data_IF_664918411646
#
_entry.id   IF_664918411646
#
_cell.length_a   1.000
_cell.length_b   1.000
_cell.length_c   1.000
_cell.angle_alpha   90.00
_cell.angle_beta   90.00
_cell.angle_gamma   90.00
#
_symmetry.space_group_name_H-M   'P 1'
#
loop_
_entity.id
_entity.type
_entity.pdbx_description
1 polymer ?
#
# COMPACT_ATOMS: atom_id res chain seq x y z
N UNK A 1 -3.91 -8.77 9.51
CA UNK A 1 -4.18 -7.68 8.29
C UNK A 1 -2.86 -7.63 7.10
N UNK A 2 -1.60 -8.25 7.76
CA UNK A 2 -0.40 -8.29 6.53
C UNK A 2 -0.17 -9.37 6.35
N UNK A 3 -1.13 -10.06 6.41
CA UNK A 3 -0.78 -11.70 5.92
C UNK A 3 -1.00 -11.86 4.44
N UNK A 4 -2.33 -11.27 4.10
CA UNK A 4 -2.31 -11.16 2.57
C UNK A 4 -1.13 -10.14 1.72
N UNK A 5 -0.67 -9.20 2.35
CA UNK A 5 0.32 -8.23 2.19
C UNK A 5 1.87 -9.31 2.00
N UNK A 6 2.19 -9.64 2.30
CA UNK A 6 3.48 -10.71 2.09
C UNK A 6 2.89 -11.95 1.70
N UNK A 7 2.00 -12.33 1.98
CA UNK A 7 1.28 -13.87 0.71
C UNK A 7 1.30 -13.45 -0.58
N UNK A 8 1.40 -12.91 -1.07
CA UNK A 8 1.52 -12.17 -2.71
C UNK A 8 2.97 -12.47 -3.03
N UNK A 9 3.88 -12.44 -1.82
CA UNK A 9 5.37 -12.91 -2.17
C UNK A 9 5.65 -13.83 -2.36
N UNK A 10 4.73 -15.00 -1.83
CA UNK A 10 5.02 -16.46 -1.25
C UNK A 10 4.21 -17.36 -2.52
N UNK A 11 5.12 -18.30 -3.08
CA UNK A 11 4.29 -19.28 -4.31
C UNK A 11 4.09 -20.77 -2.87
N UNK A 12 3.18 -21.12 -3.03
CA UNK A 12 2.59 -22.17 -2.43
C UNK A 12 3.48 -23.51 -1.70
N UNK A 13 3.92 -23.18 -0.19
CA UNK A 13 4.33 -24.74 0.00
C UNK A 13 5.79 -24.81 1.06
N UNK A 14 5.29 -24.24 1.93
CA UNK A 14 6.42 -24.60 3.34
C UNK A 14 5.69 -23.12 4.51
N UNK A 15 6.11 -23.89 5.52
CA UNK A 15 5.34 -23.01 6.56
C UNK A 15 6.78 -22.16 7.05
N UNK A 16 7.95 -21.99 6.57
CA UNK A 16 9.01 -21.62 6.72
C UNK A 16 8.71 -20.00 5.51
N UNK A 17 8.47 -19.12 5.30
CA UNK A 17 8.49 -18.45 4.54
C UNK A 17 10.37 -17.31 4.40
N UNK A 18 10.34 -17.86 3.05
CA UNK A 18 11.66 -17.23 2.81
C UNK A 18 12.23 -15.91 3.25
N UNK A 19 13.05 -15.67 3.40
CA UNK A 19 13.51 -14.28 4.52
C UNK A 19 13.43 -13.35 3.40
N UNK A 20 12.62 -12.65 3.17
CA UNK A 20 12.00 -11.29 2.20
C UNK A 20 12.80 -9.70 2.49
N UNK A 21 13.07 -9.09 1.88
CA UNK A 21 13.94 -7.67 2.10
C UNK A 21 13.00 -6.98 1.59
N UNK A 22 12.17 -6.37 2.84
CA UNK A 22 10.86 -5.89 2.59
C UNK A 22 11.08 -3.91 2.75
N UNK A 23 11.20 -2.86 1.65
CA UNK A 23 10.85 -1.90 1.83
C UNK A 23 9.71 -1.13 2.53
N UNK A 24 9.84 -0.91 3.53
CA UNK A 24 8.22 -0.02 3.64
C UNK A 24 8.59 1.48 3.90
N UNK A 25 8.13 2.46 2.83
CA UNK A 25 7.63 3.11 2.84
C UNK A 25 6.37 4.58 3.34
N UNK A 26 6.58 5.03 4.13
CA UNK A 26 5.50 5.71 5.11
C UNK A 26 5.31 4.65 6.65
N UNK A 27 6.58 4.32 7.10
CA UNK A 27 7.13 3.64 7.91
C UNK A 27 6.35 3.92 9.26
N UNK A 28 6.33 5.08 9.53
CA UNK A 28 6.23 5.59 10.88
C UNK A 28 4.37 6.33 11.20
N UNK A 29 3.55 5.95 9.89
CA UNK A 29 1.90 6.24 9.88
C UNK A 29 1.31 4.85 10.46
N UNK A 30 0.07 5.18 10.34
CA UNK A 30 -0.81 4.27 11.69
C UNK A 30 -0.89 2.72 11.03
N UNK A 31 -0.93 2.27 9.28
CA UNK A 31 -1.10 1.39 8.88
C UNK A 31 0.67 1.02 8.64
N UNK A 32 1.72 1.96 8.72
CA UNK A 32 3.12 1.44 8.54
C UNK A 32 3.50 0.79 9.54
N UNK A 33 3.41 2.09 10.79
CA UNK A 33 4.21 1.04 11.97
C UNK A 33 3.51 -0.18 12.11
N UNK A 34 2.54 -1.02 11.92
CA UNK A 34 2.18 -1.88 12.22
C UNK A 34 2.79 -3.05 10.89
N UNK A 35 2.96 -2.52 10.01
CA UNK A 35 3.20 -3.49 8.83
C UNK A 35 4.89 -3.46 9.06
N UNK A 36 6.09 -3.03 9.22
CA UNK A 36 7.55 -2.84 10.05
C UNK A 36 6.96 -3.91 11.10
N UNK A 37 6.54 -3.70 11.86
CA UNK A 37 6.72 -4.20 13.45
C UNK A 37 6.21 -5.97 13.06
N UNK A 38 4.69 -6.29 12.06
CA UNK A 38 4.82 -7.57 11.85
C UNK A 38 5.97 -8.49 10.77
N UNK A 39 6.05 -7.72 9.65
CA UNK A 39 7.23 -7.88 8.76
C UNK A 39 8.56 -8.24 9.69
N UNK A 40 8.92 -7.26 10.50
CA UNK A 40 10.05 -7.90 11.73
C UNK A 40 10.02 -9.18 12.38
N UNK A 41 8.45 -9.21 13.12
CA UNK A 41 8.31 -10.21 13.67
C UNK A 41 8.41 -11.51 13.03
N UNK A 42 7.91 -11.39 12.27
CA UNK A 42 8.02 -12.83 10.97
C UNK A 42 9.21 -13.15 10.02
N UNK A 43 10.48 -12.03 10.68
CA UNK A 43 11.97 -13.03 10.55
C UNK A 43 12.13 -12.15 9.13
N UNK A 44 11.62 -11.06 8.20
CA UNK A 44 12.14 -10.86 7.14
C UNK A 44 12.99 -9.67 7.50
N UNK A 45 13.80 -9.45 6.71
CA UNK A 45 14.60 -7.97 6.62
C UNK A 45 13.94 -6.42 6.18
N UNK A 46 14.09 -5.68 7.47
CA UNK A 46 12.78 -4.61 6.69
C UNK A 46 14.27 -3.49 6.65
N UNK A 47 13.36 -2.86 5.27
CA UNK A 47 14.24 -1.54 5.44
C UNK A 47 13.02 -0.55 5.56
N UNK A 48 12.93 0.22 6.95
CA UNK A 48 11.99 1.07 7.27
C UNK A 48 12.21 2.68 6.84
N UNK A 49 11.85 3.32 5.53
CA UNK A 49 11.29 4.58 5.26
C UNK A 49 10.46 5.58 5.58
N UNK A 50 10.90 6.69 6.47
CA UNK A 50 10.27 7.31 6.90
C UNK A 50 10.98 8.96 6.81
N UNK A 51 10.30 10.13 6.97
CA UNK A 51 10.65 11.45 7.19
C UNK A 51 11.01 11.68 8.60
N UNK A 52 10.54 11.04 9.41
CA UNK A 52 11.45 11.11 11.13
C UNK A 52 11.33 9.30 11.26
N UNK A 53 12.75 8.60 11.05
CA UNK A 53 12.89 7.44 11.65
C UNK A 53 13.25 7.43 12.98
N UNK A 54 13.34 8.21 13.89
CA UNK A 54 13.32 8.41 15.36
C UNK A 54 12.04 7.65 16.30
N UNK A 55 10.84 7.44 15.10
CA UNK A 55 9.50 6.93 15.16
C UNK A 55 9.38 5.87 14.77
N UNK A 56 10.04 5.46 14.38
CA UNK A 56 10.25 3.83 14.26
C UNK A 56 10.66 3.38 15.11
N UNK A 57 9.52 2.33 16.51
CA UNK A 57 9.72 1.50 17.19
C UNK A 57 10.32 0.06 16.83
N UNK A 58 9.89 -0.31 16.33
CA UNK A 58 10.11 -1.72 15.98
C UNK A 58 11.77 -2.08 15.23
N UNK A 59 12.09 -3.37 16.29
CA UNK A 59 13.42 -3.83 15.94
C UNK A 59 13.52 -4.24 14.31
N UNK A 60 13.89 -3.13 13.44
CA UNK A 60 13.97 -3.70 12.20
C UNK A 60 15.62 -3.10 11.51
N UNK A 61 16.31 -4.13 10.85
CA UNK A 61 17.01 -3.98 9.57
C UNK A 61 18.10 -2.93 9.51
N UNK A 62 16.92 -2.35 8.93
CA UNK A 62 17.61 -0.58 8.29
C UNK A 62 16.19 0.47 8.35
N UNK A 63 16.96 1.54 9.15
CA UNK A 63 16.07 2.89 9.04
C UNK A 63 16.86 3.79 8.04
N UNK A 64 15.74 4.50 7.34
CA UNK A 64 16.73 5.55 6.28
C UNK A 64 15.47 6.55 6.29
N UNK A 65 15.72 7.77 6.29
CA UNK A 65 15.34 9.06 6.02
C UNK A 65 14.91 9.13 4.64
N UNK A 66 13.47 9.37 4.26
CA UNK A 66 13.14 9.51 2.85
C UNK A 66 11.85 10.64 3.48
N UNK A 67 11.96 11.38 2.35
CA UNK A 67 10.95 12.56 1.91
C UNK A 67 9.81 12.22 0.44
N UNK A 68 9.14 12.14 0.71
CA UNK A 68 8.71 12.00 -0.84
C UNK A 68 7.96 13.22 -1.31
N UNK A 69 7.78 14.15 -0.68
CA UNK A 69 7.34 15.79 -1.43
C UNK A 69 8.50 15.98 -1.98
N UNK A 70 10.39 15.83 -1.73
CA UNK A 70 11.07 16.18 -2.98
C UNK A 70 10.57 15.22 -4.26
N UNK A 71 10.10 14.15 -4.23
CA UNK A 71 9.96 13.74 -5.84
C UNK A 71 11.07 13.34 -6.38
N UNK A 72 12.35 13.07 -5.29
CA UNK A 72 13.52 12.31 -5.83
C UNK A 72 13.37 10.91 -6.16
N UNK A 73 13.51 10.74 -7.27
CA UNK A 73 13.37 9.55 -7.94
C UNK A 73 15.08 8.99 -7.52
N UNK A 74 15.84 9.53 -7.59
CA UNK A 74 17.24 8.82 -7.36
C UNK A 74 17.88 8.30 -5.66
N UNK A 75 17.23 9.56 -5.19
CA UNK A 75 17.21 9.08 -3.10
C UNK A 75 16.12 8.18 -3.07
N UNK A 76 14.78 7.80 -3.92
CA UNK A 76 13.95 6.69 -3.70
C UNK A 76 14.54 5.34 -3.84
N UNK A 77 15.29 5.47 -5.39
CA UNK A 77 16.08 4.58 -5.90
C UNK A 77 17.27 3.71 -4.87
N UNK A 78 17.99 4.60 -4.08
CA UNK A 78 19.37 4.60 -3.10
C UNK A 78 18.23 3.75 -2.32
N UNK A 79 17.48 3.87 -1.91
CA UNK A 79 16.56 3.92 -0.15
C UNK A 79 16.05 2.81 -0.21
N UNK A 80 15.41 1.96 -1.56
CA UNK A 80 15.27 0.54 -2.07
C UNK A 80 15.80 -0.25 -2.47
N UNK A 81 17.18 0.36 -2.53
CA UNK A 81 18.32 -0.83 -3.28
C UNK A 81 18.01 -2.39 -2.44
N UNK A 82 18.12 -3.11 -3.43
CA UNK A 82 18.07 -4.60 -3.25
C UNK A 82 16.91 -5.25 -2.20
N UNK A 83 15.86 -4.32 -2.33
CA UNK A 83 14.73 -4.69 -1.51
C UNK A 83 13.87 -5.49 -2.71
N UNK A 84 13.22 -6.67 -2.23
CA UNK A 84 12.28 -7.88 -3.44
C UNK A 84 11.34 -7.06 -3.38
N UNK A 85 10.17 -6.23 -2.35
CA UNK A 85 9.22 -5.82 -2.52
C UNK A 85 9.32 -4.42 -1.70
N UNK A 86 8.27 -3.64 -2.42
CA UNK A 86 8.11 -2.18 -2.04
C UNK A 86 6.81 -2.47 -1.26
N UNK A 87 6.64 -2.12 -0.09
CA UNK A 87 5.37 -1.46 0.65
C UNK A 87 4.98 -0.30 0.70
N UNK A 88 4.11 0.23 -0.10
CA UNK A 88 3.86 1.79 0.10
C UNK A 88 2.76 1.94 1.15
N UNK A 89 3.08 2.34 2.31
CA UNK A 89 1.71 2.91 3.47
C UNK A 89 2.15 4.31 3.92
N UNK A 90 2.01 5.31 2.70
CA UNK A 90 1.99 6.78 2.48
C UNK A 90 0.27 6.90 2.36
N UNK A 91 0.00 7.91 3.07
CA UNK A 91 -1.41 8.68 3.14
C UNK A 91 -1.60 9.99 3.05
N UNK A 92 -2.60 10.77 2.77
CA UNK A 92 -2.94 12.22 2.79
C UNK A 92 -2.96 12.12 4.03
N UNK A 93 -2.41 13.82 4.31
CA UNK A 93 -2.53 14.05 5.96
C UNK A 93 -3.47 15.17 6.13
N UNK A 94 -3.89 15.88 6.89
CA UNK A 94 -5.31 16.32 7.11
C UNK A 94 -4.80 17.76 6.97
N UNK A 95 -5.10 18.62 5.83
CA UNK A 95 -4.17 20.15 5.95
C UNK A 95 -3.10 19.92 5.21
N UNK A 96 -2.67 19.05 4.42
CA UNK A 96 -1.51 19.09 3.64
C UNK A 96 -1.99 18.77 2.40
N UNK A 97 -1.31 19.20 1.47
CA UNK A 97 -1.78 18.91 -0.41
C UNK A 97 -1.51 16.98 -0.37
N UNK A 98 -2.00 16.59 -1.36
CA UNK A 98 -1.90 15.06 -1.81
C UNK A 98 -0.83 14.62 -2.14
N UNK A 99 -0.20 13.74 -1.61
CA UNK A 99 0.46 13.39 -1.89
C UNK A 99 0.63 11.98 -2.31
N UNK A 100 -0.39 10.84 -2.40
CA UNK A 100 -0.34 9.59 -2.79
C UNK A 100 0.10 9.06 -4.20
N UNK A 101 -0.83 10.00 -5.25
CA UNK A 101 -0.59 10.04 -6.53
C UNK A 101 1.29 10.09 -6.86
N UNK A 102 1.41 11.65 -6.80
CA UNK A 102 2.78 11.63 -7.19
C UNK A 102 3.79 10.72 -6.22
N UNK A 103 3.61 10.71 -5.07
CA UNK A 103 4.46 9.57 -4.15
C UNK A 103 4.60 8.07 -5.19
N UNK A 104 3.29 7.60 -5.34
CA UNK A 104 3.44 6.89 -6.01
C UNK A 104 4.25 6.75 -7.04
N UNK A 105 3.99 7.77 -8.01
CA UNK A 105 4.28 7.69 -9.30
C UNK A 105 6.35 7.61 -9.18
N UNK A 106 6.98 8.36 -8.20
CA UNK A 106 8.26 8.84 -7.68
C UNK A 106 8.75 7.08 -7.64
N UNK A 107 7.76 6.39 -6.73
CA UNK A 107 8.09 5.06 -6.25
C UNK A 107 8.37 4.06 -7.26
N UNK A 108 7.62 3.93 -8.20
CA UNK A 108 7.09 3.31 -9.17
C UNK A 108 8.79 3.52 -10.48
N UNK A 109 8.90 4.88 -10.52
CA UNK A 109 10.26 5.05 -11.24
C UNK A 109 11.53 4.60 -10.76
N UNK A 110 11.37 4.71 -9.26
CA UNK A 110 12.57 4.74 -8.57
C UNK A 110 12.50 2.85 -8.75
N UNK A 111 11.37 2.24 -8.49
CA UNK A 111 11.62 0.44 -8.68
C UNK A 111 11.99 0.33 -9.55
N UNK A 112 12.07 0.86 -10.98
CA UNK A 112 12.06 0.64 -12.85
C UNK A 112 14.02 0.57 -12.60
N UNK A 113 14.15 1.65 -11.89
CA UNK A 113 15.54 2.29 -11.72
C UNK A 113 16.72 1.00 -10.88
N UNK A 114 16.18 0.77 -9.81
CA UNK A 114 16.01 0.00 -8.92
C UNK A 114 16.22 -1.61 -8.82
N UNK A 115 15.67 -1.81 -10.11
CA UNK A 115 15.13 -3.33 -10.40
C UNK A 115 14.41 -3.87 -9.20
N UNK A 116 13.46 -3.27 -8.48
CA UNK A 116 12.89 -3.89 -7.35
C UNK A 116 11.69 -4.19 -8.28
N UNK A 117 11.18 -5.62 -8.31
CA UNK A 117 9.87 -5.68 -9.35
C UNK A 117 8.46 -5.86 -8.50
N UNK A 118 8.59 -6.08 -7.00
CA UNK A 118 7.07 -5.89 -6.36
C UNK A 118 6.54 -4.77 -5.55
N UNK A 119 5.39 -4.38 -5.87
CA UNK A 119 4.64 -2.88 -5.28
C UNK A 119 3.47 -3.57 -4.58
N UNK A 120 3.55 -3.30 -3.35
CA UNK A 120 1.82 -3.33 -2.33
C UNK A 120 1.63 -1.73 -2.03
N UNK A 121 0.49 -1.45 -2.78
CA UNK A 121 0.11 0.08 -2.27
C UNK A 121 -1.49 0.14 -1.06
N UNK A 122 -1.06 0.74 -0.31
CA UNK A 122 -2.22 0.46 0.71
C UNK A 122 -3.35 1.94 -0.37
N UNK A 123 -4.35 1.73 -0.17
CA UNK A 123 -5.63 2.88 -0.69
C UNK A 123 -6.31 2.59 0.27
N UNK A 124 -7.54 2.59 -0.08
CA UNK A 124 -9.09 2.66 0.67
C UNK A 124 -10.05 1.65 -0.22
N UNK A 125 -11.03 1.42 0.77
CA UNK A 125 -12.37 1.32 0.14
C UNK A 125 -13.11 2.39 -0.57
N UNK A 126 -13.73 2.51 -1.46
CA UNK A 126 -14.61 2.86 -2.09
C UNK A 126 -13.87 3.91 -3.10
N UNK A 127 -12.69 3.70 -3.41
CA UNK A 127 -11.36 4.01 -4.67
C UNK A 127 -11.70 2.92 -5.59
N UNK A 128 -11.50 3.15 -6.93
CA UNK A 128 -11.40 2.35 -8.09
C UNK A 128 -12.86 1.71 -8.14
N UNK A 129 -12.39 0.42 -8.39
CA UNK A 129 -13.76 -0.63 -8.37
C UNK A 129 -14.56 -1.04 -7.13
N UNK A 130 -13.96 -0.54 -6.24
CA UNK A 130 -14.31 -0.93 -4.75
C UNK A 130 -15.39 -0.22 -4.52
N UNK A 131 -15.65 0.60 -5.30
CA UNK A 131 -17.04 1.92 -5.20
C UNK A 131 -17.91 1.24 -5.23
N UNK A 132 -18.74 0.09 -5.95
CA UNK A 132 -19.36 -0.71 -5.28
C UNK A 132 -19.63 -1.45 -4.00
N UNK A 133 -18.66 -1.88 -3.65
CA UNK A 133 -18.83 -2.50 -2.60
C UNK A 133 -19.21 -1.70 -1.31
N UNK A 134 -19.01 -0.54 -1.12
CA UNK A 134 -19.48 0.89 -0.02
C UNK A 134 -20.85 0.56 0.19
N UNK A 135 -21.97 0.46 -1.00
CA UNK A 135 -22.73 -0.42 -0.88
C UNK A 135 -23.33 -1.23 -0.61
N UNK A 136 -22.76 -2.35 -0.75
CA UNK A 136 -22.94 -3.22 0.30
C UNK A 136 -23.06 -3.19 1.66
N UNK A 137 -22.26 -2.25 2.21
CA UNK A 137 -22.12 -1.91 3.85
C UNK A 137 -23.12 -1.33 4.40
N UNK A 138 -24.47 -1.14 3.33
CA UNK A 138 -25.78 -0.76 4.00
C UNK A 138 -25.44 0.62 4.13
N UNK A 139 -26.77 1.57 4.86
CA UNK A 139 -26.74 2.82 5.36
C UNK A 139 -25.64 3.78 5.48
N UNK A 140 -24.27 3.09 6.53
CA UNK A 140 -23.02 3.31 6.93
C UNK A 140 -22.12 3.44 5.54
N UNK A 141 -22.47 2.95 4.60
CA UNK A 141 -21.86 2.59 3.56
C UNK A 141 -22.09 4.41 2.28
N UNK A 142 -23.60 3.75 2.71
CA UNK A 142 -23.57 5.48 1.74
C UNK A 142 -23.49 6.76 2.46
N UNK A 143 -23.38 7.07 3.70
CA UNK A 143 -22.98 8.06 4.55
C UNK A 143 -21.45 8.42 4.00
N UNK A 144 -20.83 7.41 4.63
CA UNK A 144 -18.77 7.33 4.23
C UNK A 144 -18.88 7.66 2.66
N UNK A 145 -19.78 7.33 1.67
CA UNK A 145 -19.98 7.10 0.12
C UNK A 145 -19.90 9.10 0.17
N UNK A 146 -21.06 9.70 0.28
CA UNK A 146 -21.37 11.09 0.44
C UNK A 146 -20.27 12.15 0.87
N UNK A 147 -19.34 11.86 2.44
CA UNK A 147 -18.34 12.32 2.94
C UNK A 147 -17.03 12.01 1.88
N UNK A 148 -16.83 10.85 1.70
CA UNK A 148 -15.68 10.71 0.78
C UNK A 148 -15.90 11.32 -0.30
N UNK A 149 -17.06 11.80 -0.93
CA UNK A 149 -17.30 12.53 -2.49
C UNK A 149 -17.32 13.39 -2.38
N UNK A 150 -17.76 14.41 -0.80
CA UNK A 150 -17.47 15.71 -1.02
C UNK A 150 -16.53 16.15 -0.02
N UNK A 151 -16.41 15.84 1.04
CA UNK A 151 -15.24 16.78 2.08
C UNK A 151 -13.86 16.05 1.84
N UNK A 152 -13.98 14.96 1.49
CA UNK A 152 -12.35 14.17 0.62
C UNK A 152 -12.30 13.84 -0.36
N UNK A 153 -12.71 14.68 -0.94
CA UNK A 153 -12.54 15.35 -2.98
C UNK A 153 -11.48 14.90 -3.49
N UNK A 154 -10.72 15.57 -2.73
CA UNK A 154 -9.22 15.78 -3.36
C UNK A 154 -8.76 14.25 -2.66
N UNK A 155 -8.64 13.90 -1.91
CA UNK A 155 -8.21 12.82 -1.25
C UNK A 155 -8.58 11.71 -2.10
N UNK A 156 -9.71 11.70 -2.53
CA UNK A 156 -10.20 10.42 -3.26
C UNK A 156 -9.83 10.39 -4.82
N UNK A 157 -9.64 11.85 -4.80
CA UNK A 157 -9.06 11.94 -6.57
C UNK A 157 -7.22 11.28 -6.57
N UNK A 158 -6.71 11.68 -5.65
CA UNK A 158 -5.43 11.74 -5.90
C UNK A 158 -5.28 10.36 -5.61
N UNK A 159 -5.86 9.16 -4.37
CA UNK A 159 -5.95 7.55 -4.42
C UNK A 159 -6.52 6.97 -5.66
N UNK A 160 -7.50 7.88 -6.21
CA UNK A 160 -8.15 7.12 -7.67
C UNK A 160 -6.73 7.38 -8.64
N UNK A 161 -5.54 8.21 -8.57
CA UNK A 161 -5.18 8.60 -9.48
C UNK A 161 -3.38 7.14 -9.23
N UNK A 162 -3.89 7.02 -7.91
CA UNK A 162 -2.38 6.18 -8.05
C UNK A 162 -3.00 5.05 -7.66
N UNK A 163 -4.20 4.46 -7.38
CA UNK A 163 -4.78 3.24 -8.04
C UNK A 163 -4.29 2.96 -9.24
N UNK A 164 -4.71 3.56 -10.53
CA UNK A 164 -5.36 3.75 -12.24
C UNK A 164 -3.50 3.29 -12.27
N UNK A 165 -2.59 4.28 -11.45
CA UNK A 165 -0.95 4.43 -11.77
C UNK A 165 -0.17 2.88 -11.39
N UNK A 166 -0.72 2.38 -10.11
CA UNK A 166 -0.61 0.86 -9.44
C UNK A 166 -0.82 -0.71 -10.96
N UNK A 167 -2.40 -0.33 -11.05
CA UNK A 167 -3.03 -1.19 -11.59
C UNK A 167 -2.28 -0.91 -13.53
N UNK A 168 -2.21 0.21 -13.87
CA UNK A 168 -1.60 0.25 -14.99
C UNK A 168 -2.81 0.30 -16.06
N UNK A 169 -4.16 1.13 -15.18
CA UNK A 169 -5.45 0.95 -16.28
C UNK A 169 -5.42 2.63 -17.17
N UNK A 170 -5.59 2.19 -18.30
CA UNK A 170 -5.79 3.34 -19.40
C UNK A 170 -6.58 4.28 -19.07
N UNK A 171 -6.47 5.67 -19.08
CA UNK A 171 -6.71 6.77 -19.07
C UNK A 171 -7.94 6.90 -19.61
N UNK A 172 -9.23 6.65 -18.59
CA UNK A 172 -10.35 7.08 -19.51
C UNK A 172 -11.70 6.02 -18.53
N UNK A 173 -11.29 5.08 -17.70
CA UNK A 173 -12.53 4.22 -17.51
C UNK A 173 -12.94 4.99 -15.98
N UNK A 174 -13.67 5.99 -15.63
CA UNK A 174 -14.15 6.29 -14.86
C UNK A 174 -13.76 8.15 -14.25
N UNK A 175 -14.41 8.91 -14.54
CA UNK A 175 -14.38 9.81 -14.15
C UNK A 175 -13.38 10.79 -13.35
N UNK A 176 -12.90 11.58 -14.39
CA UNK A 176 -11.22 12.86 -13.86
C UNK A 176 -10.30 12.54 -14.10
N UNK A 177 -9.84 13.19 -15.05
CA UNK A 177 -8.35 13.61 -15.68
C UNK A 177 -6.91 12.99 -14.96
N UNK A 178 -7.01 11.81 -14.92
CA UNK A 178 -6.40 10.76 -15.24
C UNK A 178 -5.36 10.81 -16.12
N UNK A 179 -3.61 11.37 -16.08
CA UNK A 179 -2.83 11.30 -17.02
C UNK A 179 -2.60 9.97 -17.40
N UNK A 180 -2.52 9.78 -18.81
CA UNK A 180 -2.55 8.40 -19.10
C UNK A 180 -0.72 7.80 -18.72
N UNK A 181 -0.79 7.21 -17.64
CA UNK A 181 0.76 6.92 -17.12
C UNK A 181 0.45 5.39 -17.40
N UNK A 182 1.62 5.01 -17.89
CA UNK A 182 1.77 3.38 -18.67
C UNK A 182 2.97 2.69 -17.21
N UNK A 183 2.51 2.05 -16.72
CA UNK A 183 3.05 0.83 -15.38
C UNK A 183 4.45 0.72 -15.90
N UNK A 184 5.54 1.48 -14.93
CA UNK A 184 6.98 0.66 -15.59
C UNK A 184 6.84 -0.20 -16.32
N UNK A 185 7.63 -1.06 -17.20
CA UNK A 185 8.06 -2.32 -17.72
C UNK A 185 8.60 -3.01 -16.18
N UNK A 186 8.40 -4.27 -15.90
CA UNK A 186 9.03 -5.16 -14.78
C UNK A 186 8.76 -5.03 -13.53
N UNK A 187 7.71 -3.59 -13.12
CA UNK A 187 7.17 -3.42 -11.68
C UNK A 187 5.83 -4.13 -12.17
N UNK A 188 5.50 -5.49 -10.95
CA UNK A 188 4.07 -5.77 -11.07
C UNK A 188 3.83 -5.11 -9.43
N UNK A 189 2.31 -4.47 -9.36
CA UNK A 189 1.52 -4.18 -8.36
C UNK A 189 0.30 -4.42 -7.74
N UNK A 190 0.14 -4.63 -6.86
CA UNK A 190 -1.16 -4.80 -6.29
C UNK A 190 -1.38 -3.79 -5.22
N UNK A 191 -3.13 -3.38 -5.50
CA UNK A 191 -3.71 -2.40 -4.70
C UNK A 191 -4.30 -3.05 -3.44
N UNK A 192 -3.95 -2.80 -2.34
CA UNK A 192 -5.00 -3.37 -1.37
C UNK A 192 -5.83 -2.45 -0.71
N UNK A 193 -7.11 -2.60 -1.10
CA UNK A 193 -8.20 -1.41 0.07
C UNK A 193 -8.87 -1.78 1.37
N UNK A 194 -8.51 -1.64 2.60
CA UNK A 194 -8.77 -1.96 3.43
C UNK A 194 -10.73 -1.34 3.80
N UNK A 195 -11.00 -1.99 4.29
CA UNK A 195 -12.84 -1.68 4.96
C UNK A 195 -12.49 -0.81 5.75
N UNK A 196 -11.90 -0.75 6.36
CA UNK A 196 -11.89 -0.19 7.92
C UNK A 196 -10.58 -0.40 8.66
N UNK A 197 -10.03 1.03 9.60
CA UNK A 197 -8.74 0.30 9.82
C UNK A 197 -9.42 0.91 11.46
N UNK A 198 -8.84 -0.31 12.68
CA UNK A 198 -8.70 0.11 14.00
C UNK A 198 -7.74 -0.60 15.04
N UNK A 199 -7.74 0.49 15.56
CA UNK A 199 -6.30 0.02 16.82
C UNK A 199 -6.58 -0.78 17.67
N UNK A 200 -7.82 -1.97 17.78
CA UNK A 200 -8.22 -2.99 18.25
C UNK A 200 -7.64 -4.14 18.29
N UNK A 201 -7.27 -4.75 18.95
CA UNK A 201 -6.90 -6.23 19.03
C UNK A 201 -7.17 -6.82 17.18
N UNK A 202 -6.26 -7.56 16.74
CA UNK A 202 -6.40 -8.15 15.69
C UNK A 202 -7.01 -9.61 15.89
N UNK A 203 -8.09 -10.41 15.39
CA UNK A 203 -8.87 -11.23 15.53
C UNK A 203 -8.02 -12.74 15.18
N UNK A 204 -6.82 -12.20 13.80
CA UNK A 204 -6.73 -12.87 12.82
C UNK A 204 -7.32 -13.67 11.94
N UNK A 205 -8.69 -12.84 11.56
CA UNK A 205 -9.15 -13.57 10.69
C UNK A 205 -9.29 -12.05 10.03
N UNK A 206 -9.78 -12.55 8.63
CA UNK A 206 -10.21 -11.68 7.26
C UNK A 206 -10.66 -12.32 6.02
N UNK A 207 -11.18 -11.39 5.75
CA UNK A 207 -11.81 -11.87 4.51
C UNK A 207 -11.23 -10.78 2.81
N UNK A 208 -10.34 -11.61 1.74
CA UNK A 208 -9.91 -10.41 0.49
C UNK A 208 -11.03 -10.95 -0.39
N UNK A 209 -11.07 -9.86 -0.81
CA UNK A 209 -12.16 -10.34 -2.73
C UNK A 209 -11.50 -9.90 -3.26
N UNK A 210 -10.87 -10.46 -4.33
CA UNK A 210 -9.83 -10.13 -5.63
C UNK A 210 -11.12 -9.54 -6.36
N UNK A 211 -11.03 -8.74 -7.66
CA UNK A 211 -11.51 -7.95 -8.83
C UNK A 211 -12.44 -9.18 -9.13
N UNK A 212 -11.88 -10.26 -9.48
CA UNK A 212 -12.84 -11.29 -10.26
C UNK A 212 -13.42 -12.77 -8.93
N UNK A 213 -12.83 -12.39 -8.07
CA UNK A 213 -13.93 -13.35 -6.53
C UNK A 213 -13.69 -13.01 -5.28
N UNK A 214 -14.11 -13.33 -4.59
CA UNK A 214 -14.31 -13.57 -2.51
C UNK A 214 -13.14 -15.04 -2.83
N UNK A 215 -11.75 -14.21 -1.84
CA UNK A 215 -11.52 -15.38 -1.42
C UNK A 215 -11.42 -15.57 -0.23
N UNK A 216 -11.99 -16.42 0.50
CA UNK A 216 -11.49 -16.51 2.34
C UNK A 216 -10.43 -17.37 2.57
N UNK A 217 -9.48 -16.48 3.13
CA UNK A 217 -8.45 -17.00 3.48
C UNK A 217 -8.43 -17.04 5.18
N UNK A 218 -8.53 -17.67 5.91
CA UNK A 218 -8.13 -17.85 7.50
C UNK A 218 -6.35 -18.10 7.40
N UNK A 219 -6.14 -16.98 8.43
CA UNK A 219 -5.43 -17.24 9.30
C UNK A 219 -5.08 -18.94 9.78
N UNK A 220 -4.06 -19.64 9.01
CA UNK A 220 -3.26 -20.72 9.33
C UNK A 220 -2.54 -20.79 10.79
N UNK A 221 -2.88 -20.54 11.26
CA UNK A 221 -2.20 -21.01 12.51
C UNK A 221 -1.03 -22.22 12.15
N UNK A 222 0.59 -21.63 11.97
CA UNK A 222 1.09 -22.56 11.67
C UNK A 222 1.31 -23.02 13.70
N UNK A 223 0.69 -24.33 13.90
CA UNK A 223 1.13 -25.14 15.01
C UNK A 223 2.48 -25.18 15.19
#
# INVERSE_FOLDING_TARGET
MLAPLLAIAAEEGSCSQPMTRVAVIGATGGVGAHVVRLAAEQGHHVIALARDVSKVTAPVAEKKTLDLTSRDVDAVAAAIKGADIVLSCIGNRRGEDPIVEAGTATIMAAMAKAKVPRLALISSIGVGDSRLQLLRLGFGGVIFSAIFATLLRKTKADLNAADALAIGSPAGTFFGSARAHSRPEGVSAVVVRPAGLSDAPGEGKYDVALADGVVRQRATECD
#
